data_IF_558826846660
#
_entry.id   IF_558826846660
#
_cell.length_a   1.000
_cell.length_b   1.000
_cell.length_c   1.000
_cell.angle_alpha   90.00
_cell.angle_beta   90.00
_cell.angle_gamma   90.00
#
_symmetry.space_group_name_H-M   'P 1'
#
loop_
_entity.id
_entity.type
_entity.pdbx_description
1 polymer ?
#
# COMPACT_ATOMS: atom_id res chain seq x y z
N UNK A 1 -32.82 -6.24 63.44
CA UNK A 1 -32.96 -7.65 62.84
C UNK A 1 -34.49 -7.65 62.00
N UNK A 2 -34.97 -7.61 60.91
CA UNK A 2 -36.15 -7.15 60.34
C UNK A 2 -36.41 -8.32 59.51
N UNK A 3 -36.91 -9.49 60.02
CA UNK A 3 -37.51 -10.64 59.15
C UNK A 3 -38.61 -10.13 57.71
N UNK A 4 -37.77 -10.46 56.83
CA UNK A 4 -38.41 -10.08 55.45
C UNK A 4 -39.27 -11.10 55.41
N UNK A 5 -40.73 -10.95 55.10
CA UNK A 5 -41.84 -11.75 55.09
C UNK A 5 -41.95 -12.72 54.20
N UNK A 6 -41.69 -13.82 53.76
CA UNK A 6 -41.39 -14.94 53.04
C UNK A 6 -42.37 -14.51 51.74
N UNK A 7 -43.65 -13.71 52.27
CA UNK A 7 -44.49 -13.20 51.02
C UNK A 7 -44.14 -12.75 49.57
N UNK A 8 -43.07 -11.49 50.07
CA UNK A 8 -42.54 -10.77 49.11
C UNK A 8 -41.59 -11.20 48.31
N UNK A 9 -40.18 -12.39 48.58
CA UNK A 9 -38.99 -12.95 48.30
C UNK A 9 -39.65 -13.73 47.16
N UNK A 10 -40.75 -14.69 47.05
CA UNK A 10 -40.67 -15.49 46.31
C UNK A 10 -41.45 -14.86 45.27
N UNK A 11 -42.38 -13.59 44.89
CA UNK A 11 -42.36 -13.39 43.88
C UNK A 11 -41.37 -12.35 43.20
N UNK A 12 -40.88 -11.51 43.81
CA UNK A 12 -39.52 -11.26 43.57
C UNK A 12 -38.19 -12.20 42.86
N UNK A 13 -38.20 -13.46 43.50
CA UNK A 13 -36.96 -14.35 42.91
C UNK A 13 -37.33 -14.73 41.11
N UNK A 14 -38.99 -15.15 41.48
CA UNK A 14 -39.39 -15.11 40.03
C UNK A 14 -39.35 -14.24 39.00
N UNK A 15 -39.59 -13.13 39.20
CA UNK A 15 -39.52 -12.00 38.34
C UNK A 15 -38.10 -12.04 37.85
N UNK A 16 -37.39 -11.85 38.70
CA UNK A 16 -35.71 -12.03 38.22
C UNK A 16 -35.49 -13.14 37.65
N UNK A 17 -35.52 -14.42 38.07
CA UNK A 17 -35.29 -15.56 37.09
C UNK A 17 -36.16 -15.60 35.83
N UNK A 18 -37.53 -14.81 35.42
CA UNK A 18 -37.63 -15.06 34.32
C UNK A 18 -37.37 -13.61 33.62
N UNK A 19 -36.19 -12.50 33.81
CA UNK A 19 -36.02 -11.75 33.49
C UNK A 19 -34.29 -11.98 32.91
N UNK A 20 -34.23 -12.74 33.76
CA UNK A 20 -33.18 -13.65 32.89
C UNK A 20 -33.10 -14.89 32.60
N UNK A 21 -33.81 -15.25 32.17
CA UNK A 21 -34.16 -16.66 31.54
C UNK A 21 -34.43 -16.06 29.93
N UNK A 22 -34.79 -14.69 29.72
CA UNK A 22 -35.80 -13.95 28.75
C UNK A 22 -34.11 -13.20 28.09
N UNK A 23 -33.40 -12.78 29.08
CA UNK A 23 -32.22 -12.21 28.98
C UNK A 23 -30.90 -13.33 28.28
N UNK A 24 -31.08 -14.59 28.86
CA UNK A 24 -30.19 -15.73 27.79
C UNK A 24 -30.86 -16.40 27.02
N UNK A 25 -32.43 -16.27 26.59
CA UNK A 25 -32.62 -17.24 25.60
C UNK A 25 -32.85 -16.06 24.41
N UNK A 26 -33.04 -14.89 24.33
CA UNK A 26 -33.10 -13.85 23.47
C UNK A 26 -32.07 -12.90 22.74
N UNK A 27 -30.77 -13.14 23.80
CA UNK A 27 -29.57 -12.39 23.14
C UNK A 27 -28.33 -13.11 23.22
N UNK A 28 -27.72 -13.72 22.24
CA UNK A 28 -27.26 -13.20 20.69
C UNK A 28 -27.97 -13.69 19.67
N UNK A 29 -28.68 -13.55 18.95
CA UNK A 29 -28.83 -13.44 17.79
C UNK A 29 -29.21 -12.22 16.75
N UNK A 30 -29.12 -11.28 17.65
CA UNK A 30 -29.48 -9.91 16.88
C UNK A 30 -28.51 -8.99 17.46
N UNK A 31 -26.97 -9.08 17.23
CA UNK A 31 -25.86 -8.87 17.33
C UNK A 31 -25.25 -9.17 15.80
N UNK A 32 -25.01 -8.03 14.77
CA UNK A 32 -24.48 -8.95 13.88
C UNK A 32 -23.23 -8.96 13.91
N UNK A 33 -22.46 -10.32 13.31
CA UNK A 33 -20.98 -10.13 13.74
C UNK A 33 -20.24 -9.27 13.28
N UNK A 34 -19.66 -8.59 13.73
CA UNK A 34 -18.65 -7.23 13.77
C UNK A 34 -18.31 -7.38 12.89
N UNK A 35 -19.31 -6.62 11.95
CA UNK A 35 -18.29 -6.40 10.04
C UNK A 35 -17.48 -5.38 10.51
N UNK A 36 -16.19 -6.52 10.81
CA UNK A 36 -15.03 -5.56 10.12
C UNK A 36 -15.08 -5.12 8.51
N UNK A 37 -16.19 -4.84 7.88
CA UNK A 37 -15.77 -3.56 7.09
C UNK A 37 -14.75 -3.19 7.00
N UNK A 38 -13.80 -4.22 6.44
CA UNK A 38 -12.04 -3.14 6.29
C UNK A 38 -12.44 -1.60 5.78
N UNK A 39 -12.59 -0.60 6.11
CA UNK A 39 -12.71 0.69 5.55
C UNK A 39 -12.24 0.62 3.75
N UNK A 40 -11.04 0.31 3.89
CA UNK A 40 -10.51 -0.40 2.54
C UNK A 40 -10.86 -0.78 1.68
N UNK A 41 -11.71 -1.92 2.01
CA UNK A 41 -12.77 -3.07 1.56
C UNK A 41 -14.04 -2.25 0.58
N UNK A 42 -14.54 -1.62 0.84
CA UNK A 42 -15.54 -0.44 0.98
C UNK A 42 -15.31 0.22 0.08
N UNK A 43 -14.16 0.99 0.25
CA UNK A 43 -13.56 2.28 -0.36
C UNK A 43 -12.95 1.43 -1.50
N UNK A 44 -12.36 0.53 -1.77
CA UNK A 44 -12.08 -0.30 -3.04
C UNK A 44 -13.61 -0.26 -4.02
N UNK A 45 -14.46 -1.02 -3.14
CA UNK A 45 -15.74 -1.25 -3.68
C UNK A 45 -16.47 -0.54 -4.35
N UNK A 46 -16.62 1.12 -3.40
CA UNK A 46 -17.10 2.06 -4.01
C UNK A 46 -16.63 2.69 -5.12
N UNK A 47 -15.14 2.93 -4.90
CA UNK A 47 -14.77 3.70 -6.42
C UNK A 47 -14.57 2.51 -7.39
N UNK A 48 -14.56 1.57 -7.72
CA UNK A 48 -14.23 0.46 -8.86
C UNK A 48 -16.09 0.23 -9.72
N UNK A 49 -16.92 0.80 -8.42
CA UNK A 49 -18.29 0.78 -9.06
C UNK A 49 -18.17 1.65 -10.75
N UNK A 50 -17.66 2.82 -10.02
CA UNK A 50 -17.04 3.57 -11.70
C UNK A 50 -16.77 2.71 -12.64
N UNK A 51 -17.12 2.89 -13.85
CA UNK A 51 -16.59 2.09 -15.12
C UNK A 51 -15.89 3.11 -16.00
N UNK A 52 -16.17 4.22 -15.82
CA UNK A 52 -15.14 5.20 -16.27
C UNK A 52 -13.78 4.77 -16.49
N UNK A 53 -12.50 5.24 -17.58
CA UNK A 53 -11.67 5.28 -16.23
C UNK A 53 -11.36 6.91 -15.53
N UNK A 54 -10.49 6.72 -14.52
CA UNK A 54 -9.81 7.81 -14.36
C UNK A 54 -8.84 8.78 -15.04
N UNK A 55 -9.20 10.00 -15.76
CA UNK A 55 -8.66 10.89 -16.30
C UNK A 55 -7.66 11.97 -16.01
N UNK A 56 -6.25 12.54 -16.47
CA UNK A 56 -5.59 12.80 -16.23
C UNK A 56 -4.27 13.25 -16.71
N UNK A 57 -3.63 14.16 -15.84
CA UNK A 57 -1.58 14.16 -16.32
C UNK A 57 -1.08 13.35 -15.28
N UNK A 58 0.38 12.39 -15.84
CA UNK A 58 1.08 12.28 -14.79
C UNK A 58 2.84 13.06 -15.33
N UNK A 59 2.49 14.55 -14.63
CA UNK A 59 4.08 15.39 -14.77
C UNK A 59 3.81 15.89 -16.21
N UNK A 60 2.37 16.17 -17.26
CA UNK A 60 2.37 16.21 -18.06
C UNK A 60 2.21 15.09 -19.29
N UNK A 61 2.38 14.37 -19.08
CA UNK A 61 1.94 12.88 -20.01
C UNK A 61 0.40 12.63 -19.33
N UNK A 62 -0.65 12.85 -20.78
CA UNK A 62 -1.86 12.52 -20.53
C UNK A 62 -2.17 10.96 -20.25
N UNK A 63 -3.03 10.90 -19.30
CA UNK A 63 -3.31 9.04 -18.78
C UNK A 63 -4.81 9.26 -19.05
N UNK A 64 -5.33 7.49 -19.13
CA UNK A 64 -6.32 6.77 -19.14
C UNK A 64 -6.02 5.66 -18.09
N UNK A 65 -6.78 5.78 -16.59
CA UNK A 65 -6.43 4.82 -15.86
C UNK A 65 -7.69 4.01 -15.49
N UNK A 66 -7.49 2.67 -16.01
CA UNK A 66 -8.39 1.58 -15.29
C UNK A 66 -8.76 1.39 -14.42
N UNK A 67 -10.04 1.61 -13.50
CA UNK A 67 -10.17 1.86 -12.48
C UNK A 67 -9.66 1.05 -11.39
N UNK A 68 -9.22 -0.48 -11.69
CA UNK A 68 -8.85 -1.25 -10.62
C UNK A 68 -7.12 -0.64 -10.25
N UNK A 69 -6.96 0.17 -11.15
CA UNK A 69 -5.52 0.43 -11.16
C UNK A 69 -5.26 1.98 -10.32
N UNK A 70 -7.06 2.87 -10.27
CA UNK A 70 -6.97 3.80 -9.17
C UNK A 70 -6.78 3.96 -8.39
N UNK A 71 -6.41 3.34 -7.19
CA UNK A 71 -6.89 2.98 -5.84
C UNK A 71 -6.12 4.35 -5.27
N UNK A 72 -6.85 5.13 -3.97
CA UNK A 72 -6.97 6.13 -3.62
C UNK A 72 -6.01 7.24 -4.83
N UNK A 73 -6.88 7.32 -5.39
CA UNK A 73 -6.19 8.67 -6.55
C UNK A 73 -6.75 10.27 -5.95
N UNK A 74 -5.48 10.93 -6.07
CA UNK A 74 -5.44 12.10 -6.11
C UNK A 74 -4.84 12.71 -6.96
N UNK A 75 -5.97 14.28 -6.86
CA UNK A 75 -5.02 15.35 -7.69
C UNK A 75 -4.84 16.30 -7.14
N UNK A 76 -4.14 17.32 -7.99
CA UNK A 76 -3.93 18.66 -7.54
C UNK A 76 -4.87 19.11 -7.17
N UNK A 77 -4.85 20.21 -6.10
CA UNK A 77 -5.96 21.36 -6.28
C UNK A 77 -6.96 20.53 -5.06
N UNK A 78 -6.92 19.04 -5.12
CA UNK A 78 -7.64 18.41 -4.51
C UNK A 78 -7.39 18.58 -2.71
N UNK A 79 -8.46 18.66 -1.48
CA UNK A 79 -8.05 18.85 -0.21
C UNK A 79 -7.71 17.33 -0.12
N UNK A 80 -6.76 17.64 0.79
CA UNK A 80 -6.13 16.20 1.54
C UNK A 80 -6.76 15.56 2.48
N UNK A 81 -6.80 14.21 2.65
CA UNK A 81 -7.59 12.89 3.23
C UNK A 81 -8.34 13.82 4.62
N UNK A 82 -7.50 14.75 5.35
CA UNK A 82 -8.05 15.46 6.41
C UNK A 82 -9.11 16.49 5.99
N UNK A 83 -8.89 16.57 5.36
CA UNK A 83 -9.63 18.26 4.73
C UNK A 83 -10.78 18.60 4.03
N UNK A 84 -11.74 19.19 4.74
CA UNK A 84 -12.88 19.21 3.81
C UNK A 84 -13.34 19.96 2.48
N UNK A 85 -13.56 19.18 1.41
CA UNK A 85 -13.64 20.03 0.30
C UNK A 85 -14.66 21.26 0.36
N UNK A 86 -13.68 22.26 0.05
CA UNK A 86 -14.59 23.83 -0.04
C UNK A 86 -14.71 23.39 -2.01
N UNK A 87 -16.51 23.87 -2.15
CA UNK A 87 -17.22 24.10 -3.09
C UNK A 87 -17.60 22.50 -4.35
N UNK A 88 -17.47 22.56 -5.29
CA UNK A 88 -17.58 21.26 -6.32
C UNK A 88 -16.63 20.06 -6.41
N UNK A 89 -16.60 19.01 -6.65
CA UNK A 89 -15.94 18.53 -7.53
C UNK A 89 -15.87 19.16 -8.52
N UNK A 90 -14.71 19.37 -9.14
CA UNK A 90 -14.35 19.22 -10.43
C UNK A 90 -14.25 18.22 -11.34
N UNK A 91 -14.74 18.95 -13.00
CA UNK A 91 -14.81 17.40 -13.74
C UNK A 91 -13.26 17.87 -14.18
N UNK A 92 -13.16 16.25 -14.59
CA UNK A 92 -11.69 15.65 -14.75
C UNK A 92 -11.23 15.92 -16.00
N UNK A 93 -10.11 16.44 -16.43
CA UNK A 93 -10.24 16.41 -17.97
C UNK A 93 -8.20 15.85 -18.23
N UNK A 94 -8.12 16.00 -18.82
CA UNK A 94 -6.21 15.27 -19.38
C UNK A 94 -5.50 16.24 -18.63
N UNK A 95 -6.29 17.47 -18.59
CA UNK A 95 -5.26 18.32 -17.61
C UNK A 95 -5.36 18.52 -16.25
N UNK A 96 -5.88 17.42 -16.02
CA UNK A 96 -6.08 17.47 -14.51
C UNK A 96 -4.92 16.99 -13.95
N UNK A 97 -3.67 17.64 -13.59
CA UNK A 97 -2.89 16.70 -12.46
C UNK A 97 -2.80 15.63 -11.42
N UNK A 98 -2.50 14.48 -12.03
CA UNK A 98 -3.07 13.32 -11.05
C UNK A 98 -1.75 12.97 -10.02
N UNK A 99 -1.64 13.34 -8.60
CA UNK A 99 -0.36 13.81 -7.35
C UNK A 99 -0.31 12.41 -7.29
N UNK A 100 -1.28 11.90 -6.80
CA UNK A 100 -0.90 10.17 -6.74
C UNK A 100 -1.77 9.40 -6.60
N UNK A 101 -1.63 7.82 -6.61
CA UNK A 101 -2.60 6.64 -6.45
C UNK A 101 -1.63 5.72 -6.14
N UNK A 102 -2.38 4.52 -5.83
CA UNK A 102 -1.82 2.72 -5.74
C UNK A 102 -2.37 2.10 -6.66
N UNK A 103 -2.35 0.67 -6.59
CA UNK A 103 -2.72 -0.90 -6.65
C UNK A 103 -1.66 -1.36 -6.28
N UNK A 104 -2.79 -2.48 -6.47
CA UNK A 104 -2.26 -3.76 -6.19
C UNK A 104 -2.32 -5.06 -7.66
N UNK A 105 -1.01 -5.81 -7.68
CA UNK A 105 -0.83 -6.65 -9.46
C UNK A 105 -0.38 -7.80 -8.41
N UNK A 106 -0.44 -8.89 -8.88
CA UNK A 106 -0.24 -10.22 -8.89
C UNK A 106 1.27 -10.62 -10.04
N UNK A 107 1.93 -11.12 -9.11
CA UNK A 107 3.39 -11.09 -9.71
C UNK A 107 3.35 -12.97 -10.47
N UNK A 108 3.89 -13.65 -11.64
CA UNK A 108 4.37 -12.52 -12.45
C UNK A 108 3.41 -12.13 -13.94
N UNK A 109 1.93 -12.71 -13.77
CA UNK A 109 1.22 -12.16 -14.49
C UNK A 109 0.57 -10.67 -14.79
N UNK A 110 0.57 -9.98 -13.48
CA UNK A 110 0.53 -8.67 -13.61
C UNK A 110 -1.35 -8.14 -13.63
N UNK A 111 -1.87 -9.33 -13.41
CA UNK A 111 -3.32 -9.67 -13.02
C UNK A 111 -3.71 -8.03 -11.79
N UNK A 112 -4.49 -7.41 -11.85
CA UNK A 112 -4.44 -6.33 -11.27
C UNK A 112 -5.76 -6.92 -9.62
N UNK A 113 -5.39 -6.15 -8.74
CA UNK A 113 -6.50 -6.57 -7.85
C UNK A 113 -7.94 -5.90 -7.93
N UNK A 114 -8.93 -6.52 -7.94
CA UNK A 114 -10.26 -5.97 -8.26
C UNK A 114 -11.35 -6.84 -7.41
N UNK A 115 -12.68 -6.28 -7.60
CA UNK A 115 -13.53 -6.63 -6.94
C UNK A 115 -13.77 -8.25 -7.26
N UNK A 116 -13.33 -8.60 -8.87
CA UNK A 116 -13.47 -9.92 -9.27
C UNK A 116 -12.24 -11.17 -8.61
N UNK A 117 -11.59 -10.46 -8.12
CA UNK A 117 -10.14 -11.34 -7.73
C UNK A 117 -9.80 -11.13 -6.01
N UNK A 118 -10.66 -10.48 -5.55
CA UNK A 118 -10.31 -9.81 -3.99
C UNK A 118 -10.28 -11.45 -3.38
N UNK A 119 -11.64 -12.12 -3.21
CA UNK A 119 -11.45 -12.96 -2.02
C UNK A 119 -10.04 -14.11 -2.65
N UNK A 120 -9.57 -14.04 -3.67
CA UNK A 120 -8.33 -15.18 -4.36
C UNK A 120 -7.17 -14.49 -3.49
N UNK A 121 -7.14 -13.24 -4.05
CA UNK A 121 -6.03 -12.66 -2.75
C UNK A 121 -6.22 -12.71 -1.34
N UNK A 122 -7.11 -12.19 -0.86
CA UNK A 122 -7.34 -12.37 0.61
C UNK A 122 -6.59 -14.00 1.58
N UNK A 123 -6.91 -15.01 0.12
CA UNK A 123 -6.54 -16.29 0.85
C UNK A 123 -5.31 -16.43 0.77
N UNK A 124 -4.56 -15.51 -0.12
CA UNK A 124 -3.02 -16.05 -0.17
C UNK A 124 -2.45 -15.54 1.40
N UNK A 125 -1.38 -16.34 1.76
CA UNK A 125 -0.76 -16.15 2.97
C UNK A 125 0.49 -15.02 2.48
N UNK A 126 0.68 -14.37 3.81
CA UNK A 126 1.42 -13.07 3.82
C UNK A 126 2.77 -13.49 3.46
N UNK A 127 3.33 -14.77 4.18
CA UNK A 127 4.83 -15.96 3.76
C UNK A 127 5.01 -16.15 2.18
N UNK A 128 3.73 -16.30 1.61
CA UNK A 128 4.05 -17.06 0.35
C UNK A 128 3.66 -15.62 -1.33
N UNK A 129 2.72 -14.81 -0.53
CA UNK A 129 1.81 -14.27 -1.91
C UNK A 129 2.48 -13.36 -2.50
N UNK A 130 2.38 -12.87 -4.03
CA UNK A 130 3.25 -12.51 -5.10
C UNK A 130 2.39 -11.07 -5.24
N UNK A 131 1.35 -10.65 -4.88
CA UNK A 131 0.83 -9.54 -4.53
C UNK A 131 1.87 -7.87 -4.46
N UNK A 132 2.20 -8.08 -5.02
CA UNK A 132 3.05 -6.11 -5.76
C UNK A 132 1.71 -5.46 -5.00
N UNK A 133 2.30 -4.04 -4.02
CA UNK A 133 1.55 -2.80 -3.65
C UNK A 133 2.49 -2.17 -4.47
N UNK A 134 1.68 -1.11 -5.38
CA UNK A 134 2.65 -0.15 -6.45
C UNK A 134 1.75 0.96 -6.03
N UNK A 135 3.02 2.71 -5.97
CA UNK A 135 2.40 3.31 -5.56
C UNK A 135 3.48 4.47 -6.45
N UNK A 136 2.67 4.97 -6.72
CA UNK A 136 3.07 6.34 -8.15
C UNK A 136 3.10 7.82 -7.92
N UNK A 137 3.85 9.12 -7.63
CA UNK A 137 3.85 9.92 -7.13
C UNK A 137 4.48 10.61 -8.36
N UNK A 138 3.39 11.79 -8.68
CA UNK A 138 3.50 12.82 -9.74
C UNK A 138 3.11 13.92 -8.90
N UNK A 139 3.56 14.78 -10.14
CA UNK A 139 2.94 16.78 -9.87
C UNK A 139 3.19 17.05 -8.92
N UNK A 140 2.98 17.46 -7.64
CA UNK A 140 2.93 18.14 -6.33
C UNK A 140 3.61 16.91 -5.96
N UNK A 141 2.99 15.81 -5.80
CA UNK A 141 3.91 14.82 -5.15
C UNK A 141 5.61 14.05 -5.80
N UNK A 142 5.33 14.58 -6.69
CA UNK A 142 6.62 13.96 -7.57
C UNK A 142 8.13 14.75 -6.69
N UNK A 143 9.09 13.47 -6.60
CA UNK A 143 10.09 13.85 -5.90
C UNK A 143 11.16 14.78 -6.49
N UNK A 144 10.71 14.12 -7.84
CA UNK A 144 12.13 14.64 -9.03
C UNK A 144 12.94 13.51 -9.53
N UNK A 145 13.89 13.47 -10.71
CA UNK A 145 14.05 13.12 -11.75
C UNK A 145 15.52 11.97 -10.82
N UNK A 146 15.90 12.92 -10.00
CA UNK A 146 17.03 12.33 -9.18
C UNK A 146 16.65 11.54 -7.51
N UNK A 147 15.28 11.22 -7.37
CA UNK A 147 14.72 10.98 -5.79
C UNK A 147 15.54 9.69 -5.41
N UNK A 148 16.21 8.48 -6.27
CA UNK A 148 16.59 7.32 -5.52
C UNK A 148 18.06 7.73 -5.31
N UNK A 149 18.81 8.79 -6.10
CA UNK A 149 20.11 8.73 -6.19
C UNK A 149 20.27 9.64 -4.69
N UNK A 150 18.81 10.83 -4.32
CA UNK A 150 19.03 11.45 -3.07
C UNK A 150 18.68 10.76 -1.61
N UNK A 151 17.74 9.03 -2.17
CA UNK A 151 17.88 8.55 -1.17
C UNK A 151 19.47 7.25 -0.55
N UNK A 152 20.35 7.49 -1.63
CA UNK A 152 21.91 7.04 -1.51
C UNK A 152 22.33 7.91 -0.77
N UNK A 153 22.45 9.02 -1.35
CA UNK A 153 23.11 10.53 -0.43
C UNK A 153 22.72 10.57 0.87
N UNK A 154 21.60 10.09 1.49
CA UNK A 154 20.82 10.08 2.87
C UNK A 154 21.45 8.94 3.87
N UNK A 155 22.34 7.96 3.50
CA UNK A 155 22.50 6.71 3.89
C UNK A 155 23.17 7.42 5.43
N UNK A 156 23.81 8.16 5.30
CA UNK A 156 24.70 8.26 6.33
C UNK A 156 23.96 9.75 7.44
N UNK A 157 22.64 9.75 7.18
CA UNK A 157 21.47 10.54 7.91
C UNK A 157 20.76 9.53 8.48
N UNK A 158 20.57 8.15 7.98
CA UNK A 158 19.01 7.48 8.51
C UNK A 158 19.83 6.83 9.95
N UNK A 159 18.08 6.00 10.56
CA UNK A 159 18.36 5.67 11.79
C UNK A 159 20.03 5.15 12.58
N UNK A 160 20.18 3.52 11.69
CA UNK A 160 21.66 3.53 11.60
C UNK A 160 22.67 4.32 10.99
N UNK A 161 23.70 3.13 11.46
CA UNK A 161 24.96 3.27 10.44
C UNK A 161 25.21 2.19 9.68
N UNK A 162 25.40 2.63 8.44
CA UNK A 162 25.53 1.37 7.40
C UNK A 162 26.94 0.71 7.05
N UNK A 163 27.15 -0.12 6.53
CA UNK A 163 28.83 -0.78 6.31
C UNK A 163 27.84 -1.35 4.56
N UNK A 164 29.03 -0.92 3.70
CA UNK A 164 28.69 -1.89 2.60
C UNK A 164 29.57 -2.97 2.33
N UNK A 165 28.78 -4.31 1.89
CA UNK A 165 29.02 -5.77 1.84
C UNK A 165 29.86 -5.78 0.78
N UNK A 166 30.68 -6.47 0.73
CA UNK A 166 31.84 -7.04 -0.18
C UNK A 166 31.41 -7.28 -1.37
N UNK A 167 30.84 -8.63 -1.10
CA UNK A 167 29.50 -9.28 -2.49
C UNK A 167 28.50 -8.23 -2.24
N UNK A 168 28.19 -8.40 -4.25
CA UNK A 168 26.78 -7.69 -4.13
C UNK A 168 25.89 -8.70 -4.32
N UNK A 169 24.40 -8.48 -3.37
CA UNK A 169 23.47 -9.35 -3.62
C UNK A 169 22.23 -8.94 -5.03
N UNK A 170 22.43 -10.13 -5.63
CA UNK A 170 21.62 -9.94 -6.99
C UNK A 170 21.90 -8.97 -7.42
N UNK A 171 22.90 -8.95 -8.09
CA UNK A 171 23.63 -7.60 -8.98
C UNK A 171 23.09 -6.06 -8.41
N UNK A 172 22.82 -5.86 -6.84
CA UNK A 172 22.65 -4.68 -6.12
C UNK A 172 23.62 -4.67 -5.22
N UNK A 173 24.59 -2.79 -4.91
CA UNK A 173 24.84 -3.03 -4.28
C UNK A 173 24.24 -2.93 -3.03
N UNK A 174 25.09 -2.99 -1.70
CA UNK A 174 24.08 -4.06 -0.37
C UNK A 174 24.88 -3.45 0.81
N UNK A 175 24.41 -2.64 1.69
CA UNK A 175 24.82 -2.26 3.21
C UNK A 175 23.63 -2.72 4.01
N UNK A 176 24.29 -2.90 5.04
CA UNK A 176 23.77 -3.75 5.96
C UNK A 176 23.73 -2.82 7.20
N UNK A 177 23.06 -2.18 8.42
CA UNK A 177 23.18 -1.84 9.60
C UNK A 177 24.01 -2.04 10.86
N UNK A 178 24.56 -1.56 11.41
CA UNK A 178 25.98 -2.22 12.25
C UNK A 178 25.79 -1.90 13.45
N UNK A 179 25.31 -0.96 13.95
CA UNK A 179 24.75 -0.15 15.55
C UNK A 179 23.54 -0.29 15.96
N UNK A 180 23.05 -1.76 15.66
CA UNK A 180 21.29 -2.43 15.84
C UNK A 180 22.05 -3.09 17.55
N UNK A 181 21.17 -2.74 18.15
CA UNK A 181 20.66 -3.41 19.20
C UNK A 181 20.22 -4.66 19.50
N UNK A 182 20.93 -5.96 19.59
CA UNK A 182 21.13 -7.16 19.06
C UNK A 182 19.88 -7.94 20.03
N UNK A 183 19.59 -7.00 21.44
CA UNK A 183 18.84 -7.87 22.27
C UNK A 183 17.69 -7.46 21.32
N UNK A 184 17.43 -5.99 21.41
CA UNK A 184 16.19 -5.73 20.44
C UNK A 184 15.60 -6.49 19.28
N UNK A 185 16.70 -6.46 18.36
CA UNK A 185 16.42 -7.39 17.19
C UNK A 185 16.34 -8.95 17.48
N UNK A 186 16.84 -9.46 18.49
CA UNK A 186 16.38 -10.99 19.04
C UNK A 186 14.73 -10.94 19.32
N UNK A 187 14.34 -10.16 20.20
CA UNK A 187 12.94 -9.34 20.68
C UNK A 187 12.02 -9.41 19.97
N UNK A 188 12.32 -8.35 19.04
CA UNK A 188 11.72 -8.28 17.20
C UNK A 188 11.58 -9.02 16.16
N UNK A 189 12.10 -10.65 16.91
CA UNK A 189 11.91 -11.59 15.59
C UNK A 189 12.89 -11.25 14.49
N UNK A 190 14.35 -10.86 14.65
CA UNK A 190 15.09 -10.78 13.19
C UNK A 190 15.28 -8.82 12.77
N UNK A 191 14.33 -8.04 13.89
CA UNK A 191 14.59 -6.20 13.45
C UNK A 191 14.66 -5.67 14.92
N UNK A 192 15.90 -5.10 15.23
CA UNK A 192 15.39 -4.05 16.35
C UNK A 192 14.21 -3.00 16.34
N UNK A 193 13.60 -2.66 15.43
CA UNK A 193 12.26 -2.27 14.95
C UNK A 193 12.03 -1.54 13.62
N UNK A 194 10.93 -0.56 12.91
CA UNK A 194 10.64 -0.41 11.63
C UNK A 194 11.98 0.18 11.01
N UNK A 195 12.98 0.74 11.32
CA UNK A 195 13.83 1.28 11.03
C UNK A 195 15.16 0.13 10.79
N UNK A 196 15.26 -1.18 11.22
CA UNK A 196 16.46 -2.22 10.90
C UNK A 196 16.21 -2.57 10.12
N UNK A 197 16.88 -2.09 8.58
CA UNK A 197 16.40 -2.97 7.48
C UNK A 197 17.92 -2.91 6.09
N UNK A 198 18.02 -4.15 5.65
CA UNK A 198 18.80 -3.95 4.65
C UNK A 198 18.54 -2.78 3.60
N UNK A 199 19.37 -2.03 3.07
CA UNK A 199 19.75 -1.04 1.88
C UNK A 199 20.36 -1.61 0.67
N UNK A 200 19.59 -1.73 -0.49
CA UNK A 200 20.32 -2.04 -2.02
C UNK A 200 19.89 -0.82 -2.65
N UNK A 201 21.26 -0.92 -3.92
CA UNK A 201 20.70 -0.15 -5.08
C UNK A 201 21.23 -0.70 -6.26
N UNK A 202 21.03 -0.26 -7.38
CA UNK A 202 21.61 -0.47 -8.68
C UNK A 202 21.41 0.81 -9.34
N UNK A 203 23.20 0.62 -10.00
CA UNK A 203 23.54 2.30 -10.33
C UNK A 203 23.86 1.74 -12.51
N UNK A 204 23.27 2.16 -13.06
CA UNK A 204 22.95 1.94 -14.44
C UNK A 204 23.90 2.12 -14.92
N UNK A 205 24.48 2.00 -16.24
CA UNK A 205 25.37 1.83 -16.80
C UNK A 205 26.02 3.48 -17.33
N UNK A 206 25.17 4.14 -17.16
CA UNK A 206 25.16 5.83 -17.63
C UNK A 206 25.75 6.19 -15.85
N UNK A 207 25.89 5.47 -14.79
CA UNK A 207 26.17 5.82 -13.58
C UNK A 207 25.17 6.71 -12.54
N UNK A 208 24.11 6.66 -13.27
CA UNK A 208 22.45 6.80 -12.15
C UNK A 208 22.38 6.22 -11.52
N UNK A 209 21.88 6.13 -10.00
CA UNK A 209 20.96 5.42 -9.83
C UNK A 209 19.52 5.04 -10.11
N UNK A 210 19.51 3.73 -10.39
CA UNK A 210 18.04 3.71 -11.32
C UNK A 210 17.15 2.56 -10.19
N UNK A 211 17.66 1.77 -9.49
CA UNK A 211 16.95 1.73 -7.99
C UNK A 211 17.02 1.79 -6.64
N UNK A 212 16.81 2.29 -5.75
CA UNK A 212 16.67 2.02 -4.08
C UNK A 212 15.93 1.65 -3.45
N UNK A 213 16.30 -0.28 -2.46
CA UNK A 213 15.52 -0.75 -2.42
C UNK A 213 15.71 -0.78 -0.48
N UNK A 214 14.56 -0.91 -0.10
CA UNK A 214 15.08 -1.08 1.35
C UNK A 214 14.41 -2.61 1.84
N UNK A 215 15.34 -3.44 2.32
CA UNK A 215 14.06 -4.32 2.99
C UNK A 215 13.96 -4.76 4.42
N UNK A 216 13.41 -4.86 5.21
CA UNK A 216 13.66 -5.41 6.53
C UNK A 216 14.17 -6.48 7.04
N UNK A 217 14.41 -6.26 8.42
CA UNK A 217 15.66 -7.24 8.84
C UNK A 217 14.76 -8.28 9.59
N UNK A 218 13.62 -8.48 9.81
CA UNK A 218 12.38 -9.71 10.36
C UNK A 218 13.10 -10.62 9.66
N UNK A 219 13.18 -11.63 10.23
CA UNK A 219 13.87 -12.86 9.53
C UNK A 219 12.89 -13.83 9.06
N UNK A 220 11.24 -13.66 9.31
CA UNK A 220 10.53 -14.60 8.37
C UNK A 220 10.07 -14.13 7.12
N UNK A 221 9.41 -15.23 6.42
CA UNK A 221 9.41 -14.99 4.73
C UNK A 221 8.29 -13.94 4.63
N UNK A 222 7.33 -13.03 5.16
CA UNK A 222 6.77 -11.99 5.16
C UNK A 222 7.21 -10.15 5.20
N UNK A 223 8.73 -10.49 5.32
CA UNK A 223 9.71 -9.61 5.62
C UNK A 223 9.25 -8.96 4.26
N UNK A 224 9.16 -7.31 4.01
CA UNK A 224 8.67 -6.51 3.50
C UNK A 224 10.05 -5.75 2.89
N UNK A 225 10.44 -5.76 1.29
CA UNK A 225 11.00 -4.85 0.69
C UNK A 225 10.01 -3.78 -0.20
N UNK A 226 10.85 -2.78 0.16
CA UNK A 226 10.07 -1.28 -0.63
C UNK A 226 11.16 -1.22 -1.88
N UNK A 227 10.91 -0.87 -3.06
CA UNK A 227 11.79 -0.33 -4.05
C UNK A 227 11.28 1.03 -4.21
N UNK A 228 12.05 1.89 -4.75
CA UNK A 228 11.95 2.94 -5.23
C UNK A 228 12.45 3.23 -6.86
N UNK A 229 11.90 3.91 -8.01
CA UNK A 229 12.80 3.93 -9.11
C UNK A 229 11.92 4.89 -9.60
N UNK A 230 12.73 5.24 -11.03
CA UNK A 230 11.18 6.66 -11.74
C UNK A 230 11.19 6.46 -13.40
N UNK A 231 9.99 6.42 -13.29
CA UNK A 231 9.53 6.67 -14.81
C UNK A 231 10.19 7.90 -15.76
N UNK A 232 11.42 8.66 -15.34
CA UNK A 232 12.04 9.59 -16.27
C UNK A 232 13.07 9.32 -16.91
N UNK A 233 12.92 9.32 -18.39
CA UNK A 233 12.21 10.83 -18.82
C UNK A 233 11.06 10.73 -19.39
N UNK A 234 10.85 9.33 -19.64
CA UNK A 234 9.13 9.08 -20.66
C UNK A 234 8.03 9.57 -19.56
N UNK A 235 7.89 9.57 -18.53
CA UNK A 235 6.84 9.70 -17.47
C UNK A 235 7.61 10.97 -15.92
N UNK A 236 7.02 11.56 -15.78
CA UNK A 236 7.69 12.36 -14.62
C UNK A 236 7.19 11.99 -13.44
N UNK A 237 6.90 10.54 -13.28
CA UNK A 237 6.80 9.92 -11.99
C UNK A 237 7.40 9.20 -11.70
N UNK A 238 7.20 9.21 -9.83
CA UNK A 238 8.15 8.16 -9.24
C UNK A 238 7.57 6.97 -8.55
N UNK A 239 7.62 5.94 -8.91
CA UNK A 239 7.01 4.62 -8.38
C UNK A 239 7.85 3.84 -7.21
N UNK A 240 7.22 3.19 -6.18
CA UNK A 240 7.51 2.62 -5.51
C UNK A 240 6.64 1.00 -5.29
N UNK A 241 7.07 0.28 -5.14
CA UNK A 241 7.05 -1.09 -4.86
C UNK A 241 7.34 -1.73 -3.73
N UNK A 242 6.20 -2.17 -3.20
CA UNK A 242 6.29 -3.02 -2.22
C UNK A 242 6.28 -5.04 -2.28
N UNK A 243 7.14 -5.52 -1.60
CA UNK A 243 6.84 -7.26 -2.03
C UNK A 243 7.78 -7.89 -0.69
N UNK A 244 7.53 -9.28 -0.88
CA UNK A 244 7.85 -9.93 -0.18
C UNK A 244 9.58 -10.11 -0.10
N UNK A 245 10.80 -9.91 0.45
CA UNK A 245 12.07 -10.14 0.46
C UNK A 245 12.57 -11.58 -0.34
N UNK A 246 11.88 -12.74 -0.07
CA UNK A 246 11.93 -13.52 -1.39
C UNK A 246 11.77 -13.29 -2.68
N UNK A 247 10.93 -12.25 -3.38
CA UNK A 247 11.06 -11.84 -4.39
C UNK A 247 11.97 -10.94 -5.13
N UNK A 248 12.89 -10.37 -4.02
CA UNK A 248 14.33 -9.07 -4.38
C UNK A 248 15.04 -10.11 -5.70
N UNK A 249 15.46 -10.97 -5.65
CA UNK A 249 15.51 -11.81 -6.54
C UNK A 249 15.76 -11.48 -8.07
N UNK A 250 14.12 -11.09 -7.70
CA UNK A 250 13.03 -10.66 -9.21
C UNK A 250 12.91 -9.45 -9.37
N UNK A 251 13.77 -8.12 -9.10
CA UNK A 251 13.55 -6.91 -8.71
C UNK A 251 13.32 -6.02 -9.67
N UNK A 252 14.29 -6.38 -10.83
CA UNK A 252 14.40 -5.80 -12.39
C UNK A 252 13.02 -5.89 -13.05
N UNK A 253 12.85 -7.00 -13.03
CA UNK A 253 11.68 -8.01 -13.98
C UNK A 253 10.08 -6.99 -13.07
N UNK A 254 10.01 -6.88 -11.95
CA UNK A 254 8.94 -6.22 -11.33
C UNK A 254 9.06 -4.49 -11.50
N UNK A 255 10.07 -4.18 -11.59
CA UNK A 255 10.31 -2.57 -12.15
C UNK A 255 9.99 -2.83 -13.25
N UNK A 256 10.72 -3.31 -14.67
CA UNK A 256 10.42 -3.60 -15.82
C UNK A 256 8.55 -3.73 -15.97
N UNK A 257 7.84 -5.16 -15.53
CA UNK A 257 6.58 -5.00 -15.38
C UNK A 257 6.04 -4.06 -15.30
N UNK A 258 6.22 -3.15 -13.76
CA UNK A 258 5.22 -2.89 -13.11
C UNK A 258 5.30 -1.37 -13.81
N UNK A 259 6.49 -0.81 -14.90
CA UNK A 259 6.81 0.23 -15.66
C UNK A 259 5.84 0.25 -16.54
N UNK A 260 5.88 -1.09 -17.59
CA UNK A 260 4.93 -1.54 -18.53
C UNK A 260 3.30 -1.28 -18.48
N UNK A 261 2.86 -1.52 -17.32
CA UNK A 261 1.90 -1.46 -16.78
C UNK A 261 1.20 0.10 -17.01
N UNK A 262 2.06 0.58 -16.38
CA UNK A 262 2.07 2.40 -16.07
C UNK A 262 1.99 2.83 -17.81
N UNK A 263 2.98 2.15 -18.33
CA UNK A 263 3.15 3.24 -19.63
C UNK A 263 1.69 2.73 -20.57
N UNK A 264 1.13 1.46 -20.48
CA UNK A 264 -0.05 1.09 -21.35
C UNK A 264 -1.29 2.28 -20.76
N UNK A 265 -1.29 2.72 -19.81
CA UNK A 265 -2.14 4.41 -19.45
C UNK A 265 -1.96 5.50 -20.29
N UNK A 266 -0.78 6.17 -20.87
CA UNK A 266 -0.75 6.81 -21.47
C UNK A 266 -2.00 6.61 -22.47
N UNK A 267 -2.49 7.85 -22.53
CA UNK A 267 -3.51 7.96 -23.51
C UNK A 267 -3.28 8.25 -24.80
N UNK A 268 -3.53 7.68 -26.19
CA UNK A 268 -3.69 7.76 -27.23
C UNK A 268 -4.25 9.23 -27.70
N UNK A 269 -3.94 9.96 -28.26
CA UNK A 269 -4.56 11.37 -28.73
C UNK A 269 -5.13 10.80 -29.71
N UNK A 270 -6.75 10.30 -28.91
CA UNK A 270 -8.08 10.14 -30.30
C UNK A 270 -8.97 11.37 -29.77
N UNK A 271 -8.45 12.22 -30.23
CA UNK A 271 -9.34 14.04 -29.55
C UNK A 271 -9.30 14.37 -30.94
N UNK A 272 -9.61 13.39 -32.23
CA UNK A 272 -9.31 14.31 -34.09
C UNK A 272 -11.18 13.35 -34.39
N UNK A 273 -11.71 12.81 -33.42
CA UNK A 273 -12.92 12.04 -34.05
C UNK A 273 -14.45 12.04 -33.31
N UNK A 274 -14.51 13.23 -33.29
CA UNK A 274 -15.65 14.28 -33.00
C UNK A 274 -15.62 15.47 -33.25
N UNK A 275 -15.34 15.76 -34.65
CA UNK A 275 -16.56 16.75 -34.90
C UNK A 275 -17.64 16.21 -35.92
#
# INVERSE_FOLDING_TARGET
>A
MMKLKKKVVIPLFIVLLLATTWMALFKPRLLPKPIQRHLFADWMIQEERRTDPAIGHLGGTPVSIPRPYAHFLEYDGDPGFTEPRKGPRPERTFDSGIRSFGFEVHYPDMEVASIANLDKQKRESIYTTTWLTVGISSNNDYPGQYYPEGQVLSIDNKHYRYERVSASEHGLETYIPINVDQEARKKGGGAANMFDYNIYYYRNSSGRIDAYITCSNVTHEAAICRQHFNLFPDMKASVTVSYRRGLLKDWREIQSSVSNVIFEFKATNTQDQHN
#
